data_IF_381027437371
#
_entry.id   IF_381027437371
#
_cell.length_a   1.000
_cell.length_b   1.000
_cell.length_c   1.000
_cell.angle_alpha   90.00
_cell.angle_beta   90.00
_cell.angle_gamma   90.00
#
_symmetry.space_group_name_H-M   'P 1'
#
loop_
_entity.id
_entity.type
_entity.pdbx_description
1 polymer ?
#
# COMPACT_ATOMS: atom_id res chain seq x y z
N UNK A 1 15.00 2.17 29.13
CA UNK A 1 13.83 1.71 28.32
C UNK A 1 14.46 1.92 26.92
N UNK A 2 14.29 0.93 26.15
CA UNK A 2 15.19 1.04 24.62
C UNK A 2 14.16 2.38 23.94
N UNK A 3 14.61 3.59 22.98
CA UNK A 3 13.85 4.30 22.35
C UNK A 3 13.37 3.72 21.21
N UNK A 4 11.94 3.92 20.79
CA UNK A 4 11.18 3.16 19.87
C UNK A 4 10.28 4.46 19.14
N UNK A 5 10.50 5.54 19.53
CA UNK A 5 9.98 6.66 18.89
C UNK A 5 9.62 6.81 17.54
N UNK A 6 10.64 6.87 16.82
CA UNK A 6 11.30 6.58 15.52
C UNK A 6 10.24 5.20 14.44
N UNK A 7 10.76 3.95 15.37
CA UNK A 7 9.30 2.96 14.52
C UNK A 7 8.19 3.29 15.05
N UNK A 8 7.69 4.08 16.09
CA UNK A 8 6.37 4.19 16.16
C UNK A 8 5.25 5.08 15.24
N UNK A 9 6.39 6.32 15.34
CA UNK A 9 6.16 7.52 14.38
C UNK A 9 6.17 6.80 12.70
N UNK A 10 6.89 5.80 12.51
CA UNK A 10 6.54 5.16 10.76
C UNK A 10 5.74 4.03 10.96
N UNK A 11 5.30 3.47 11.96
CA UNK A 11 3.77 2.92 12.12
C UNK A 11 2.93 3.22 11.83
N UNK A 12 2.45 4.31 12.52
CA UNK A 12 1.44 5.28 12.37
C UNK A 12 1.11 5.96 10.86
N UNK A 13 2.32 6.60 10.87
CA UNK A 13 2.43 6.82 9.17
C UNK A 13 2.12 5.91 8.08
N UNK A 14 2.30 4.81 8.23
CA UNK A 14 1.97 3.46 7.71
C UNK A 14 0.54 2.80 7.79
N UNK A 15 -0.08 2.64 8.76
CA UNK A 15 -1.32 2.71 8.80
C UNK A 15 -1.92 3.70 8.51
N UNK A 16 -1.83 5.17 8.56
CA UNK A 16 -2.55 6.47 7.87
C UNK A 16 -2.53 5.94 6.50
N UNK A 17 -1.62 6.09 5.82
CA UNK A 17 -1.46 5.69 4.26
C UNK A 17 -2.48 4.45 3.81
N UNK A 18 -2.28 3.21 4.75
CA UNK A 18 -2.45 2.23 3.94
C UNK A 18 -4.66 2.50 4.55
N UNK A 19 -4.78 2.84 5.82
CA UNK A 19 -6.48 2.83 6.10
C UNK A 19 -6.94 4.10 6.05
N UNK A 20 -6.29 5.06 6.86
CA UNK A 20 -6.62 6.49 6.90
C UNK A 20 -7.30 6.45 8.15
N UNK A 21 -6.44 6.80 9.00
CA UNK A 21 -6.71 7.36 10.76
C UNK A 21 -7.19 8.48 11.29
N UNK A 22 -6.91 9.24 10.16
CA UNK A 22 -7.39 10.52 10.41
C UNK A 22 -8.40 10.98 11.17
N UNK A 23 -8.33 11.69 12.04
CA UNK A 23 -9.39 12.47 12.71
C UNK A 23 -10.60 13.29 11.78
N UNK A 24 -9.95 13.84 10.68
CA UNK A 24 -10.86 14.62 10.01
C UNK A 24 -11.01 13.70 8.47
N UNK A 25 -11.73 14.11 7.89
CA UNK A 25 -12.12 13.30 6.54
C UNK A 25 -11.15 14.04 5.72
N UNK A 26 -10.33 14.91 5.30
CA UNK A 26 -9.30 15.45 4.64
C UNK A 26 -8.42 14.71 4.54
N UNK A 27 -7.73 13.67 5.57
CA UNK A 27 -6.74 12.90 5.91
C UNK A 27 -7.09 11.35 4.78
N UNK A 28 -8.73 11.29 5.07
CA UNK A 28 -9.10 9.67 4.97
C UNK A 28 -8.84 9.34 3.06
N UNK A 29 -9.22 10.63 2.49
CA UNK A 29 -9.18 10.58 1.21
C UNK A 29 -7.51 10.17 0.51
N UNK A 30 -6.06 10.25 1.34
CA UNK A 30 -4.83 10.02 1.53
C UNK A 30 -4.73 8.24 1.09
N UNK A 31 -5.52 7.30 2.04
CA UNK A 31 -5.51 6.30 2.07
C UNK A 31 -5.75 5.33 0.99
N UNK A 32 -5.25 4.16 1.13
CA UNK A 32 -5.67 3.16 -0.12
C UNK A 32 -6.45 2.58 0.35
N UNK A 33 -6.92 1.89 0.95
CA UNK A 33 -8.50 1.23 1.74
C UNK A 33 -9.51 2.39 1.96
N UNK A 34 -9.23 3.41 1.80
CA UNK A 34 -10.66 4.49 1.81
C UNK A 34 -10.67 4.28 0.45
N UNK A 35 -10.01 4.67 -0.67
CA UNK A 35 -10.16 4.86 -1.85
C UNK A 35 -10.43 3.50 -2.48
N UNK A 36 -10.52 2.71 -1.66
CA UNK A 36 -11.17 1.65 -2.57
C UNK A 36 -12.19 0.64 -2.03
N UNK A 37 -12.56 1.65 -0.79
CA UNK A 37 -13.70 1.34 -0.03
C UNK A 37 -15.41 1.47 -1.23
N UNK A 38 -15.65 2.50 -1.76
CA UNK A 38 -16.93 2.95 -2.93
C UNK A 38 -16.49 2.43 -4.46
N UNK A 39 -15.24 1.60 -4.63
CA UNK A 39 -14.92 1.23 -5.79
C UNK A 39 -15.95 0.01 -6.58
N UNK A 40 -17.12 0.76 -7.42
CA UNK A 40 -18.14 -0.33 -7.86
C UNK A 40 -17.09 -1.50 -8.95
N UNK A 41 -17.54 -2.64 -8.74
CA UNK A 41 -17.49 -3.93 -9.48
C UNK A 41 -16.99 -3.66 -10.98
N UNK A 42 -17.67 -2.58 -11.81
CA UNK A 42 -17.36 -2.46 -12.52
C UNK A 42 -16.46 -1.97 -12.85
N UNK A 43 -16.06 -0.44 -12.46
CA UNK A 43 -14.83 0.58 -12.05
C UNK A 43 -13.80 -0.22 -11.67
N UNK A 44 -14.06 -1.25 -10.98
CA UNK A 44 -12.34 -2.26 -10.56
C UNK A 44 -11.91 -2.77 -11.67
N UNK A 45 -12.72 -3.26 -12.97
CA UNK A 45 -11.78 -3.48 -13.86
C UNK A 45 -12.06 -2.55 -15.07
N UNK A 46 -12.56 -1.20 -15.12
CA UNK A 46 -12.31 -0.83 -15.93
C UNK A 46 -10.97 -0.01 -16.91
N UNK A 47 -11.03 -0.16 -18.11
CA UNK A 47 -9.62 0.53 -18.11
C UNK A 47 -10.31 1.94 -18.87
N UNK A 48 -9.78 3.36 -18.28
CA UNK A 48 -9.90 4.54 -19.01
C UNK A 48 -9.69 4.67 -20.34
N UNK A 49 -10.27 5.66 -21.06
CA UNK A 49 -9.23 6.30 -22.48
C UNK A 49 -7.84 5.95 -22.20
N UNK A 50 -6.95 6.19 -22.20
CA UNK A 50 -5.53 6.57 -22.25
C UNK A 50 -4.76 5.65 -20.92
N UNK A 51 -5.35 5.14 -19.97
CA UNK A 51 -4.83 4.61 -18.60
C UNK A 51 -4.26 3.62 -19.90
N UNK A 52 -3.20 2.90 -18.52
CA UNK A 52 -2.52 2.01 -19.17
C UNK A 52 -2.45 0.72 -17.90
N UNK A 53 -3.75 0.60 -16.66
CA UNK A 53 -4.02 -0.06 -15.70
C UNK A 53 -5.00 0.59 -15.24
N UNK A 54 -5.57 -0.84 -14.47
CA UNK A 54 -7.34 -0.75 -13.92
C UNK A 54 -7.10 -0.73 -12.52
N UNK A 55 -7.58 -0.56 -11.81
CA UNK A 55 -7.53 -0.13 -10.20
C UNK A 55 -7.13 -1.39 -9.68
N UNK A 56 -7.96 -2.66 -10.48
CA UNK A 56 -7.80 -3.94 -9.84
C UNK A 56 -5.99 -4.34 -9.97
N UNK A 57 -5.51 -3.73 -11.42
CA UNK A 57 -4.11 -4.34 -11.33
C UNK A 57 -2.52 -3.51 -10.64
N UNK A 58 -3.80 -2.21 -10.28
CA UNK A 58 -3.09 -1.20 -8.76
C UNK A 58 -2.66 -2.14 -7.57
N UNK A 59 -3.71 -2.62 -7.53
CA UNK A 59 -3.82 -3.14 -5.92
C UNK A 59 -3.15 -4.86 -6.39
N UNK A 60 -2.95 -5.39 -7.64
CA UNK A 60 -2.24 -6.78 -7.20
C UNK A 60 -1.15 -6.45 -7.19
N UNK A 61 -0.68 -4.77 -7.88
CA UNK A 61 0.79 -4.57 -8.12
C UNK A 61 0.82 -4.06 -6.38
N UNK A 62 0.03 -3.31 -5.63
CA UNK A 62 0.88 -2.99 -4.41
C UNK A 62 0.91 -3.89 -3.17
N UNK A 63 -0.18 -4.94 -3.23
CA UNK A 63 0.11 -6.35 -2.81
C UNK A 63 1.59 -6.97 -3.31
N UNK A 64 1.52 -7.23 -4.22
CA UNK A 64 3.02 -8.35 -4.66
C UNK A 64 4.25 -7.30 -4.40
N UNK A 65 4.56 -6.06 -4.42
CA UNK A 65 5.05 -4.90 -3.84
C UNK A 65 5.76 -5.31 -2.43
N UNK A 66 4.16 -5.33 -1.33
CA UNK A 66 4.52 -5.92 0.01
C UNK A 66 4.97 -6.71 0.45
N UNK A 67 4.62 -8.19 -0.35
CA UNK A 67 4.94 -9.55 -0.32
C UNK A 67 6.40 -9.64 -0.66
N UNK A 68 6.89 -9.08 -1.54
CA UNK A 68 8.25 -8.90 -2.28
C UNK A 68 9.51 -8.29 -0.65
N UNK A 69 8.47 -7.02 -0.30
CA UNK A 69 9.68 -6.30 0.62
C UNK A 69 9.80 -6.33 2.28
N UNK A 70 8.66 -7.23 2.36
CA UNK A 70 8.49 -8.22 3.44
C UNK A 70 9.47 -9.11 3.26
N UNK A 71 9.52 -10.42 2.31
CA UNK A 71 10.52 -11.19 2.57
C UNK A 71 12.08 -11.09 2.08
N UNK A 72 12.37 -9.92 1.11
CA UNK A 72 13.61 -9.68 0.97
C UNK A 72 14.27 -9.02 2.54
N UNK A 73 13.52 -7.76 3.13
CA UNK A 73 13.79 -7.65 4.55
C UNK A 73 13.82 -7.99 5.52
N UNK A 74 13.22 -8.90 5.83
CA UNK A 74 12.42 -9.37 6.97
C UNK A 74 12.57 -10.84 6.86
N UNK A 75 12.24 -11.60 5.51
CA UNK A 75 12.33 -12.74 5.52
C UNK A 75 13.31 -13.31 5.09
N UNK A 76 13.18 -14.27 3.97
CA UNK A 76 14.03 -15.21 3.42
C UNK A 76 14.88 -14.55 2.21
N UNK A 77 14.20 -13.69 1.74
CA UNK A 77 14.84 -13.12 0.49
C UNK A 77 14.67 -14.07 -0.80
N UNK A 78 13.97 -15.37 -1.12
CA UNK A 78 13.85 -16.19 -1.98
C UNK A 78 12.33 -16.06 -2.94
N UNK A 79 11.88 -15.12 -2.31
CA UNK A 79 10.54 -15.13 -3.39
C UNK A 79 11.21 -14.28 -4.69
N UNK A 80 10.23 -14.09 -5.75
CA UNK A 80 10.57 -13.94 -6.88
C UNK A 80 9.16 -12.93 -7.80
N UNK A 81 8.93 -12.41 -8.59
CA UNK A 81 8.44 -12.45 -9.91
C UNK A 81 7.66 -12.83 -10.67
N UNK A 82 6.34 -13.38 -10.73
CA UNK A 82 5.96 -13.97 -11.80
C UNK A 82 5.81 -15.57 -10.84
N UNK A 83 5.66 -15.72 -9.91
CA UNK A 83 5.45 -16.51 -8.78
C UNK A 83 3.95 -16.60 -8.39
N UNK A 84 3.46 -17.33 -8.02
CA UNK A 84 2.02 -17.67 -7.61
C UNK A 84 2.32 -16.86 -5.99
N UNK A 85 3.27 -16.87 -5.27
CA UNK A 85 3.17 -16.81 -3.71
C UNK A 85 3.29 -15.17 -3.94
N UNK A 86 3.88 -14.28 -4.81
CA UNK A 86 4.31 -12.72 -5.06
C UNK A 86 2.80 -12.30 -6.04
N UNK A 87 2.21 -12.66 -7.03
CA UNK A 87 1.10 -12.47 -7.86
C UNK A 87 0.36 -14.02 -8.01
N UNK A 88 -0.47 -13.95 -6.69
CA UNK A 88 -1.81 -15.32 -6.47
C UNK A 88 -2.30 -15.51 -8.13
N UNK A 89 -2.37 -14.31 -8.55
CA UNK A 89 -3.74 -14.30 -9.81
C UNK A 89 -2.88 -14.21 -11.39
N UNK A 90 -1.68 -14.03 -11.63
CA UNK A 90 -1.28 -13.74 -12.78
C UNK A 90 -1.44 -14.24 -13.78
N UNK A 91 -2.36 -15.38 -13.35
CA UNK A 91 -3.11 -16.41 -14.16
C UNK A 91 -4.79 -16.62 -14.14
N UNK A 92 -5.47 -15.63 -14.83
CA UNK A 92 -6.91 -15.87 -14.81
C UNK A 92 -7.40 -14.61 -13.76
N UNK A 93 -8.78 -14.51 -13.45
CA UNK A 93 -9.64 -13.64 -12.85
C UNK A 93 -9.68 -13.69 -11.15
N UNK A 94 -9.09 -12.31 -10.72
CA UNK A 94 -8.91 -12.83 -9.18
C UNK A 94 -10.59 -11.89 -8.75
N UNK A 95 -11.00 -12.94 -7.62
CA UNK A 95 -11.80 -12.47 -6.80
C UNK A 95 -11.59 -11.35 -6.21
N UNK A 96 -12.23 -9.73 -6.11
CA UNK A 96 -12.30 -8.80 -5.63
C UNK A 96 -12.17 -8.84 -3.93
N UNK A 97 -12.96 -9.85 -3.53
CA UNK A 97 -13.14 -10.16 -1.92
C UNK A 97 -11.24 -10.88 -1.47
N UNK A 98 -11.24 -12.03 -2.20
CA UNK A 98 -10.07 -12.45 -2.25
C UNK A 98 -8.51 -11.80 -2.17
N UNK A 99 -8.65 -10.57 -3.23
CA UNK A 99 -7.70 -9.72 -3.41
C UNK A 99 -7.60 -8.52 -2.06
N UNK A 100 -8.83 -8.31 -2.06
CA UNK A 100 -8.72 -7.35 -0.71
C UNK A 100 -7.90 -8.02 0.60
N UNK A 101 -8.43 -9.21 1.30
CA UNK A 101 -8.10 -9.86 2.20
C UNK A 101 -6.45 -10.14 1.92
N UNK A 102 -6.13 -10.66 0.63
CA UNK A 102 -4.65 -10.45 0.11
C UNK A 102 -3.70 -9.76 0.77
N UNK A 103 -4.32 -8.49 0.10
CA UNK A 103 -3.45 -6.88 0.48
C UNK A 103 -3.32 -6.70 1.70
N UNK A 104 -4.58 -7.31 2.83
CA UNK A 104 -5.08 -6.41 4.12
C UNK A 104 -3.81 -7.19 4.82
N UNK A 105 -3.44 -8.44 4.57
CA UNK A 105 -2.59 -9.86 4.96
C UNK A 105 -0.94 -9.09 4.73
N UNK A 106 -0.78 -9.12 3.16
CA UNK A 106 0.52 -8.62 2.83
C UNK A 106 0.77 -7.28 3.93
N UNK A 107 -0.35 -6.47 3.95
CA UNK A 107 0.50 -5.06 4.55
C UNK A 107 0.13 -5.30 6.39
N UNK A 108 -0.92 -6.11 6.81
CA UNK A 108 -0.85 -6.85 8.19
C UNK A 108 0.74 -7.29 8.42
N UNK A 109 1.19 -8.35 7.94
CA UNK A 109 2.93 -8.74 7.83
C UNK A 109 3.59 -8.17 8.16
N UNK A 110 4.05 -7.07 7.22
CA UNK A 110 5.03 -5.95 7.09
C UNK A 110 4.92 -5.37 8.21
N UNK A 111 4.37 -4.62 8.51
CA UNK A 111 3.80 -4.11 9.71
C UNK A 111 4.04 -4.73 11.14
N UNK A 112 3.58 -5.94 11.26
CA UNK A 112 4.24 -6.97 12.12
C UNK A 112 5.68 -7.00 12.48
N UNK A 113 6.41 -7.40 11.32
CA UNK A 113 7.53 -6.92 11.16
C UNK A 113 8.19 -5.95 11.79
N UNK A 114 7.69 -4.87 11.14
CA UNK A 114 7.89 -3.42 11.99
C UNK A 114 8.01 -3.02 13.23
N UNK A 115 6.80 -3.63 13.86
CA UNK A 115 6.34 -3.20 14.95
C UNK A 115 7.44 -4.24 16.32
N UNK A 116 7.61 -5.23 15.35
CA UNK A 116 8.66 -6.39 16.42
C UNK A 116 10.02 -5.86 16.50
N UNK A 117 10.46 -4.94 15.61
CA UNK A 117 11.94 -3.98 15.83
C UNK A 117 11.99 -3.83 17.56
N UNK A 118 13.27 -4.06 17.79
CA UNK A 118 13.62 -4.00 19.12
C UNK A 118 13.62 -2.28 19.64
N UNK A 119 14.09 -1.83 18.68
CA UNK A 119 14.72 -0.57 19.42
C UNK A 119 14.47 0.52 18.08
N UNK A 120 14.91 2.00 18.05
CA UNK A 120 14.98 2.77 16.98
C UNK A 120 16.30 2.88 16.19
N UNK A 121 17.57 2.22 17.18
CA UNK A 121 18.58 1.14 16.19
C UNK A 121 18.75 0.17 15.03
N UNK A 122 17.39 0.01 15.00
CA UNK A 122 17.41 -1.35 13.92
C UNK A 122 16.73 -0.12 13.02
N UNK A 123 16.27 0.75 13.14
CA UNK A 123 15.53 1.59 11.87
C UNK A 123 17.11 2.07 10.73
N UNK A 124 18.56 1.91 11.77
CA UNK A 124 19.24 2.24 10.69
C UNK A 124 19.98 0.40 9.85
N UNK A 125 19.52 -0.64 10.27
CA UNK A 125 20.17 -1.47 10.27
C UNK A 125 19.37 -1.71 8.50
N UNK A 126 20.53 -2.33 7.66
CA UNK A 126 20.72 -2.43 6.22
C UNK A 126 19.61 -3.98 6.39
N UNK A 127 18.57 -3.90 5.09
CA UNK A 127 18.07 -4.64 5.18
C UNK A 127 18.05 -5.19 3.34
N UNK A 128 17.89 -6.41 2.72
CA UNK A 128 17.95 -6.80 1.28
C UNK A 128 16.87 -6.03 0.56
N UNK A 129 16.69 -5.69 -0.40
CA UNK A 129 15.77 -5.31 -1.44
C UNK A 129 16.26 -6.30 -2.76
N UNK A 130 15.18 -6.43 -3.48
CA UNK A 130 14.69 -7.42 -4.60
C UNK A 130 15.52 -7.03 -5.39
N UNK A 131 16.15 -5.64 -5.97
CA UNK A 131 17.20 -5.55 -6.82
C UNK A 131 18.44 -5.87 -6.18
N UNK A 132 18.36 -5.88 -5.44
CA UNK A 132 19.95 -6.54 -4.76
C UNK A 132 20.46 -5.73 -4.13
N UNK A 133 20.37 -4.43 -3.43
CA UNK A 133 21.15 -3.55 -3.19
C UNK A 133 20.47 -3.39 -1.16
N UNK A 134 21.21 -2.97 -0.44
CA UNK A 134 21.02 -3.01 0.65
C UNK A 134 20.37 -1.10 1.08
N UNK A 135 18.74 -1.79 1.72
CA UNK A 135 18.61 -0.27 2.04
C UNK A 135 18.28 -0.20 3.70
N UNK A 136 18.69 1.04 4.79
CA UNK A 136 18.02 0.78 5.66
C UNK A 136 16.20 0.57 5.90
N UNK A 137 16.51 0.09 7.15
CA UNK A 137 15.06 -0.51 7.59
C UNK A 137 14.14 0.67 7.35
N UNK A 138 14.20 2.14 8.14
CA UNK A 138 13.85 3.11 7.54
C UNK A 138 13.12 3.71 6.37
N UNK A 139 14.24 3.35 5.42
CA UNK A 139 14.04 4.00 3.83
C UNK A 139 13.17 2.88 3.55
N UNK A 140 13.22 1.44 4.14
CA UNK A 140 12.35 0.62 3.15
C UNK A 140 10.29 0.63 3.52
N UNK A 141 10.51 1.29 5.30
CA UNK A 141 9.22 1.15 5.64
C UNK A 141 8.62 2.30 4.89
N UNK A 142 9.61 3.51 4.81
CA UNK A 142 8.98 5.12 3.92
C UNK A 142 8.92 4.93 2.29
N UNK A 143 9.53 3.83 2.02
CA UNK A 143 9.17 3.58 0.63
C UNK A 143 8.13 2.72 0.48
N UNK A 144 7.63 1.96 0.73
CA UNK A 144 5.87 1.60 1.58
C UNK A 144 4.77 2.48 1.99
N UNK A 145 5.41 3.79 2.58
CA UNK A 145 4.66 4.52 2.90
C UNK A 145 4.07 5.40 1.28
N UNK A 146 4.86 5.99 1.17
CA UNK A 146 4.92 6.47 0.13
C UNK A 146 4.60 6.28 -1.46
N UNK A 147 4.20 4.75 -1.39
CA UNK A 147 3.93 3.35 -2.43
C UNK A 147 2.47 3.67 -2.12
N UNK A 148 1.99 3.47 -0.70
CA UNK A 148 0.70 3.20 -0.24
C UNK A 148 -0.11 4.53 -0.90
N UNK A 149 0.26 5.43 -0.15
CA UNK A 149 0.11 7.45 -1.01
C UNK A 149 0.38 7.33 -2.19
N UNK A 150 0.91 6.77 -3.01
CA UNK A 150 1.54 7.05 -4.42
C UNK A 150 -0.06 6.55 -5.61
N UNK A 151 0.04 5.48 -4.61
CA UNK A 151 -1.72 4.14 -5.66
C UNK A 151 -2.87 4.80 -4.61
N UNK A 152 -2.91 5.77 -3.80
CA UNK A 152 -4.51 5.84 -3.09
C UNK A 152 -4.49 6.78 -4.31
N UNK A 153 -3.79 8.02 -4.55
CA UNK A 153 -4.00 9.23 -5.42
C UNK A 153 -4.35 8.83 -6.74
N UNK A 154 -3.39 7.55 -7.36
CA UNK A 154 -3.48 7.03 -8.57
C UNK A 154 -5.23 6.24 -8.69
N UNK A 155 -5.33 5.69 -7.61
CA UNK A 155 -7.14 5.35 -8.10
C UNK A 155 -7.60 6.26 -8.08
N UNK A 156 -8.08 7.51 -6.79
CA UNK A 156 -8.78 7.82 -7.22
C UNK A 156 -8.82 8.89 -8.04
N UNK A 157 -7.81 9.21 -8.86
CA UNK A 157 -7.32 10.06 -10.35
C UNK A 157 -8.61 9.12 -11.38
N UNK A 158 -8.26 7.53 -11.25
CA UNK A 158 -9.00 6.66 -12.29
C UNK A 158 -10.66 6.80 -11.64
N UNK A 159 -10.85 6.65 -10.44
CA UNK A 159 -12.24 7.15 -10.14
C UNK A 159 -12.98 8.19 -10.75
N UNK A 160 -12.18 9.30 -10.78
CA UNK A 160 -12.78 10.24 -10.89
C UNK A 160 -13.18 10.32 -12.42
N UNK A 161 -11.83 9.96 -13.34
CA UNK A 161 -12.13 9.34 -14.99
C UNK A 161 -13.34 8.56 -15.22
N UNK A 162 -13.56 7.38 -14.51
CA UNK A 162 -14.85 6.68 -14.77
C UNK A 162 -15.90 7.11 -13.91
N UNK A 163 -16.07 7.55 -13.02
CA UNK A 163 -17.60 8.84 -13.01
C UNK A 163 -17.23 9.72 -11.77
N UNK A 164 -18.49 10.55 -11.48
CA UNK A 164 -17.94 11.63 -10.61
C UNK A 164 -18.02 11.18 -9.22
N UNK A 165 -17.04 10.10 -8.87
CA UNK A 165 -16.98 9.33 -7.36
C UNK A 165 -15.38 10.51 -7.47
N UNK A 166 -15.12 11.65 -6.61
CA UNK A 166 -13.87 12.14 -6.48
C UNK A 166 -13.34 12.29 -4.96
N UNK A 167 -13.06 11.76 -4.54
CA UNK A 167 -12.80 11.84 -3.11
C UNK A 167 -12.27 13.36 -2.53
N UNK A 168 -12.15 14.44 -3.84
CA UNK A 168 -11.65 15.10 -3.28
C UNK A 168 -12.45 16.37 -3.25
N UNK A 169 -13.61 15.99 -3.00
CA UNK A 169 -15.08 17.03 -3.11
C UNK A 169 -15.02 17.39 -1.77
N UNK A 170 -14.60 17.13 -0.59
CA UNK A 170 -14.65 18.18 0.75
C UNK A 170 -13.66 19.04 0.48
N UNK A 171 -12.80 18.93 -0.40
CA UNK A 171 -12.02 20.49 -0.18
C UNK A 171 -12.75 21.59 -0.64
N UNK A 172 -13.63 20.99 -1.66
CA UNK A 172 -14.29 22.32 -2.50
C UNK A 172 -15.39 23.13 -1.58
N UNK A 173 -15.83 22.14 -0.39
CA UNK A 173 -16.78 22.61 0.63
C UNK A 173 -16.37 23.08 1.81
N UNK A 174 -14.97 22.83 2.12
CA UNK A 174 -14.29 23.47 3.15
C UNK A 174 -13.77 24.62 3.41
N UNK A 175 -13.32 25.20 1.66
CA UNK A 175 -12.72 26.27 1.60
C UNK A 175 -13.28 27.48 0.63
N UNK A 176 -14.74 27.31 0.69
CA UNK A 176 -15.84 28.53 0.25
C UNK A 176 -15.86 29.62 1.06
#
# INVERSE_FOLDING_TARGET
>A
MAERGGIEALLDLFEEAFRGRGIEASHESQALLTNLGSVSDEAWRALPAGASRSIESIVLHVGSCKVMYDDYAFGSATLAWGTPAVEPWAEGVAPRDEVDRWLIEAHQRLVAHVAALADDDELDRPRRTNWGELRPTRWIVAAMITHDAYHAGEINHLRSTLGPDDRWRYVQDGFG
#
